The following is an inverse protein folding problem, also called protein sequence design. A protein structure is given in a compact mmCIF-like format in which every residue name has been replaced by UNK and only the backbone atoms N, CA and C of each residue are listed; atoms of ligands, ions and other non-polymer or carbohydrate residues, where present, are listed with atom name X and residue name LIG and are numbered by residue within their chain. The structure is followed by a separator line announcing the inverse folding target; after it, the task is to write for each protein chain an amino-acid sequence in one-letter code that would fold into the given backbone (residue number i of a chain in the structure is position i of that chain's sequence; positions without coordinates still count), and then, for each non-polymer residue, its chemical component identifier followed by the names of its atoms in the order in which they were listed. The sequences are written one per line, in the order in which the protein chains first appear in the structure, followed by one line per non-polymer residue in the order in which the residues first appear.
data_IF_456946753589
#
_entry.id   IF_456946753589
#
_cell.length_a   1.000
_cell.length_b   1.000
_cell.length_c   1.000
_cell.angle_alpha   90.00
_cell.angle_beta   90.00
_cell.angle_gamma   90.00
#
_symmetry.space_group_name_H-M   'P 1'
#
loop_
_entity.id
_entity.type
_entity.pdbx_description
1 polymer ?
#
# COMPACT_ATOMS: atom_id res chain seq x y z
N UNK A 1 -2.50 -12.05 43.75
CA UNK A 1 -3.76 -12.37 42.64
C UNK A 1 -3.12 -12.55 41.74
N UNK A 2 -3.39 -13.89 40.74
CA UNK A 2 -2.34 -14.02 39.28
C UNK A 2 -2.82 -12.49 38.42
N UNK A 3 -1.82 -12.04 38.15
CA UNK A 3 -1.89 -11.03 36.92
C UNK A 3 -1.96 -11.17 36.06
N UNK A 4 -2.76 -10.78 34.93
CA UNK A 4 -2.99 -11.55 33.68
C UNK A 4 -2.12 -10.84 32.51
N UNK A 5 -1.66 -12.03 31.98
CA UNK A 5 -0.29 -11.97 30.97
C UNK A 5 -1.22 -10.63 29.89
N UNK A 6 -0.22 -9.96 29.81
CA UNK A 6 -0.22 -8.52 28.32
C UNK A 6 -0.46 -9.43 27.18
N UNK A 7 -1.60 -8.66 26.13
CA UNK A 7 -1.87 -9.02 25.14
C UNK A 7 -1.59 -7.41 24.40
N UNK A 8 -0.65 -7.26 23.61
CA UNK A 8 -1.13 -6.30 22.52
C UNK A 8 -2.37 -6.22 22.03
N UNK A 9 -2.64 -5.13 21.49
CA UNK A 9 -3.82 -4.99 20.51
C UNK A 9 -3.63 -3.47 20.01
N UNK A 10 -3.74 -3.81 18.39
CA UNK A 10 -3.75 -2.59 17.58
C UNK A 10 -4.77 -1.50 17.66
N UNK A 11 -4.40 -0.40 17.77
CA UNK A 11 -5.88 0.49 18.24
C UNK A 11 -6.42 0.39 17.14
N UNK A 12 -6.43 0.20 15.49
CA UNK A 12 -6.63 0.09 14.35
C UNK A 12 -6.64 -0.96 13.84
N UNK A 13 -7.07 -2.05 14.11
CA UNK A 13 -6.98 -3.24 13.84
C UNK A 13 -7.69 -3.23 12.16
N UNK A 14 -6.97 -3.54 11.07
CA UNK A 14 -7.45 -3.32 9.70
C UNK A 14 -8.46 -4.69 8.85
N UNK A 15 -9.84 -3.76 8.58
CA UNK A 15 -10.62 -4.41 7.92
C UNK A 15 -9.93 -5.61 6.52
N UNK A 16 -10.83 -6.36 5.84
CA UNK A 16 -10.94 -6.77 4.47
C UNK A 16 -10.56 -5.88 3.23
N UNK A 17 -9.48 -5.79 2.37
CA UNK A 17 -9.17 -4.80 1.18
C UNK A 17 -10.15 -5.37 0.09
N UNK A 18 -11.11 -4.72 -0.30
CA UNK A 18 -11.43 -4.95 -1.12
C UNK A 18 -11.80 -4.23 -2.77
N UNK A 19 -10.74 -3.43 -2.19
CA UNK A 19 -10.10 -2.37 -3.48
C UNK A 19 -9.54 -3.17 -4.56
N UNK A 20 -9.96 -2.77 -6.03
CA UNK A 20 -9.50 -3.36 -6.84
C UNK A 20 -8.08 -2.68 -7.62
N UNK A 21 -7.27 -2.95 -7.79
CA UNK A 21 -6.30 -2.37 -8.55
C UNK A 21 -5.57 -2.79 -9.22
N UNK A 22 -5.00 -1.95 -10.20
CA UNK A 22 -4.35 -2.12 -11.81
C UNK A 22 -2.92 -2.08 -11.74
N UNK A 23 -2.22 -3.04 -12.45
CA UNK A 23 -0.67 -2.95 -12.66
C UNK A 23 -0.70 -1.49 -13.14
N UNK A 24 0.25 -0.51 -12.82
CA UNK A 24 0.78 0.56 -13.42
C UNK A 24 1.99 0.23 -13.99
N UNK A 25 3.44 -0.20 -13.80
CA UNK A 25 4.49 -0.27 -14.41
C UNK A 25 4.82 -1.48 -13.24
N UNK A 26 6.09 -2.46 -13.64
CA UNK A 26 6.85 -3.06 -13.17
C UNK A 26 8.49 -2.39 -13.12
N UNK A 27 8.70 -1.80 -13.82
CA UNK A 27 9.60 -0.66 -13.52
C UNK A 27 9.54 0.48 -12.57
N UNK A 28 11.09 0.71 -12.20
CA UNK A 28 11.46 1.34 -10.81
C UNK A 28 11.47 0.09 -9.28
N UNK A 29 10.99 -0.83 -9.75
CA UNK A 29 11.38 -1.83 -8.01
C UNK A 29 12.52 -3.12 -8.53
N UNK A 30 12.93 -3.13 -7.73
CA UNK A 30 13.79 -4.78 -7.63
C UNK A 30 13.62 -4.90 -6.13
N UNK A 31 14.53 -5.82 -5.73
CA UNK A 31 14.85 -6.75 -4.17
C UNK A 31 15.98 -6.64 -4.56
N UNK A 32 16.56 -6.13 -3.10
CA UNK A 32 17.97 -6.83 -2.93
C UNK A 32 18.13 -7.32 -1.40
N UNK A 33 19.45 -7.69 -1.24
CA UNK A 33 19.31 -8.00 0.32
C UNK A 33 20.07 -7.03 1.32
N UNK A 34 19.57 -7.26 2.64
CA UNK A 34 20.47 -6.33 3.59
C UNK A 34 20.32 -6.40 5.06
N UNK A 35 21.96 -7.41 5.77
CA UNK A 35 21.79 -8.33 6.86
C UNK A 35 20.83 -9.49 6.62
N UNK A 36 20.44 -10.29 5.64
CA UNK A 36 20.07 -11.29 5.34
C UNK A 36 18.14 -11.42 5.40
N UNK A 37 18.23 -10.05 5.09
CA UNK A 37 16.42 -9.86 4.49
C UNK A 37 16.59 -9.42 3.51
N UNK A 38 15.71 -9.73 2.86
CA UNK A 38 14.86 -9.32 1.36
C UNK A 38 14.56 -7.83 1.78
N UNK A 39 14.93 -6.92 0.81
CA UNK A 39 14.35 -5.25 0.69
C UNK A 39 14.10 -4.75 -0.88
N UNK A 40 12.74 -4.42 -0.61
CA UNK A 40 12.54 -3.83 -1.32
C UNK A 40 13.27 -2.74 -2.34
N UNK A 41 13.74 -2.11 -2.89
CA UNK A 41 14.32 -0.77 -3.51
C UNK A 41 13.12 -0.45 -4.56
N UNK A 42 12.86 0.61 -4.16
CA UNK A 42 11.92 1.64 -5.19
C UNK A 42 12.74 3.05 -5.35
N UNK A 43 12.71 3.13 -6.95
CA UNK A 43 13.33 4.11 -7.69
C UNK A 43 12.06 5.30 -7.73
N UNK A 44 12.84 6.52 -6.86
CA UNK A 44 12.02 7.90 -6.62
C UNK A 44 11.00 8.11 -7.83
N UNK A 45 11.61 8.00 -8.85
CA UNK A 45 10.81 8.24 -10.40
C UNK A 45 9.30 7.27 -9.81
N UNK A 46 9.48 6.12 -9.33
CA UNK A 46 7.86 5.61 -9.08
C UNK A 46 7.16 6.01 -8.42
N UNK A 47 7.44 7.12 -7.78
CA UNK A 47 6.90 7.65 -6.88
C UNK A 47 5.97 9.04 -7.48
N UNK A 48 6.81 9.38 -7.97
CA UNK A 48 6.27 10.72 -9.00
C UNK A 48 5.15 10.12 -10.44
N UNK A 49 5.37 8.70 -11.13
CA UNK A 49 4.95 8.75 -12.12
C UNK A 49 3.46 8.42 -11.36
N UNK A 50 3.26 7.31 -9.74
CA UNK A 50 2.09 7.51 -9.38
C UNK A 50 1.40 8.58 -8.87
N UNK A 51 2.12 9.22 -8.49
CA UNK A 51 1.22 10.39 -8.36
C UNK A 51 0.83 11.24 -9.10
N UNK A 52 1.91 11.21 -10.68
CA UNK A 52 1.19 11.95 -11.47
C UNK A 52 -0.69 11.26 -11.92
N UNK A 53 -0.30 9.94 -12.40
CA UNK A 53 -1.74 8.93 -12.61
C UNK A 53 -2.67 8.93 -11.80
N UNK A 54 -2.03 8.91 -10.22
CA UNK A 54 -3.09 8.50 -9.06
C UNK A 54 -4.38 9.75 -9.78
N UNK A 55 -3.51 11.29 -9.63
CA UNK A 55 -3.83 13.20 -9.79
C UNK A 55 -4.97 12.80 -10.45
N UNK A 56 -4.33 12.18 -12.13
CA UNK A 56 -5.17 12.42 -13.69
C UNK A 56 -6.28 11.58 -12.80
N UNK A 57 -6.14 10.64 -12.44
CA UNK A 57 -7.26 9.34 -12.54
C UNK A 57 -8.47 9.82 -11.52
N UNK A 58 -8.46 10.55 -10.04
CA UNK A 58 -9.15 10.81 -9.26
C UNK A 58 -9.65 12.34 -9.14
N UNK A 59 -9.03 12.97 -10.49
CA UNK A 59 -9.97 14.12 -11.26
C UNK A 59 -10.83 14.02 -12.37
N UNK A 60 -11.09 12.56 -12.58
CA UNK A 60 -11.72 12.34 -14.16
C UNK A 60 -12.62 10.94 -13.76
N UNK A 61 -11.99 10.13 -13.07
CA UNK A 61 -12.92 9.24 -12.44
C UNK A 61 -13.25 8.59 -10.68
N UNK A 62 -14.64 8.08 -10.86
CA UNK A 62 -14.90 7.49 -10.05
C UNK A 62 -15.12 6.53 -9.11
N UNK A 63 -14.74 6.17 -7.81
CA UNK A 63 -15.50 5.05 -7.59
C UNK A 63 -16.82 4.20 -7.96
N UNK A 64 -17.15 2.92 -8.30
CA UNK A 64 -18.44 2.59 -8.56
C UNK A 64 -19.27 3.11 -8.03
N UNK A 65 -19.16 2.77 -6.45
CA UNK A 65 -20.66 2.83 -5.28
C UNK A 65 -20.48 4.33 -4.85
N UNK A 66 -20.06 5.40 -5.31
CA UNK A 66 -20.19 6.94 -5.81
C UNK A 66 -21.01 7.47 -7.02
N UNK A 67 -21.48 6.33 -7.99
CA UNK A 67 -22.33 6.12 -9.21
C UNK A 67 -23.82 5.71 -9.66
N UNK A 68 -23.72 4.84 -8.26
CA UNK A 68 -25.19 4.71 -7.72
C UNK A 68 -25.95 5.26 -7.27
#
# INVERSE_FOLDING_TARGET
MATKPFKYQDTFPLSEDKTEYYLLTKEHVSTTEFEGKEMLKIAPEALTLLTEKAFRDVNFLLRPDHQA
#
